data_IF_709055445603
#
_entry.id   IF_709055445603
#
_cell.length_a   1.000
_cell.length_b   1.000
_cell.length_c   1.000
_cell.angle_alpha   90.00
_cell.angle_beta   90.00
_cell.angle_gamma   90.00
#
_symmetry.space_group_name_H-M   'P 1'
#
loop_
_entity.id
_entity.type
_entity.pdbx_description
1 polymer ?
#
# COMPACT_ATOMS: atom_id res chain seq x y z
N UNK A 1 -43.45 18.96 -10.73
CA UNK A 1 -42.56 18.20 -11.59
C UNK A 1 -42.57 16.37 -11.51
N UNK A 2 -42.84 15.92 -12.38
CA UNK A 2 -43.14 14.66 -12.11
C UNK A 2 -41.57 13.89 -12.69
N UNK A 3 -41.35 13.15 -11.94
CA UNK A 3 -40.33 12.25 -12.33
C UNK A 3 -40.22 11.58 -13.79
N UNK A 4 -39.48 11.88 -14.53
CA UNK A 4 -39.22 11.34 -15.65
C UNK A 4 -39.18 9.62 -15.11
N UNK A 5 -39.73 9.06 -15.69
CA UNK A 5 -40.16 7.65 -15.67
C UNK A 5 -38.38 7.01 -16.13
N UNK A 6 -37.38 6.72 -15.85
CA UNK A 6 -36.29 6.28 -16.39
C UNK A 6 -37.00 4.48 -16.60
N UNK A 7 -36.83 4.19 -18.34
CA UNK A 7 -36.90 2.79 -18.98
C UNK A 7 -35.71 2.49 -18.45
N UNK A 8 -35.39 1.03 -17.30
CA UNK A 8 -34.44 0.27 -17.78
C UNK A 8 -34.60 -0.99 -18.44
N UNK A 9 -33.83 -1.09 -20.02
CA UNK A 9 -34.01 -1.92 -20.71
C UNK A 9 -33.07 -2.93 -20.41
N UNK A 10 -33.55 -4.48 -20.62
CA UNK A 10 -32.61 -5.55 -20.78
C UNK A 10 -31.52 -5.81 -21.12
N UNK A 11 -30.81 -5.94 -20.71
CA UNK A 11 -29.51 -6.61 -21.34
C UNK A 11 -29.02 -7.99 -22.01
N UNK A 12 -28.60 -8.63 -22.72
CA UNK A 12 -28.54 -9.39 -23.66
C UNK A 12 -26.73 -10.75 -22.78
N UNK A 13 -27.72 -10.73 -21.36
CA UNK A 13 -26.76 -11.46 -20.40
C UNK A 13 -26.11 -12.80 -21.09
N UNK A 14 -25.04 -13.62 -20.91
CA UNK A 14 -24.75 -14.13 -20.77
C UNK A 14 -25.11 -15.46 -20.31
N UNK A 15 -25.26 -16.65 -20.49
CA UNK A 15 -26.22 -17.43 -19.59
C UNK A 15 -25.55 -18.87 -19.78
N UNK A 16 -25.66 -20.11 -18.52
CA UNK A 16 -25.72 -21.26 -18.43
C UNK A 16 -24.00 -21.63 -18.53
N UNK A 17 -23.44 -22.33 -19.50
CA UNK A 17 -22.01 -22.51 -19.62
C UNK A 17 -21.49 -21.08 -19.49
N UNK A 18 -21.08 -20.38 -20.11
CA UNK A 18 -20.78 -19.14 -20.43
C UNK A 18 -20.60 -18.74 -18.87
N UNK A 19 -21.00 -18.25 -18.35
CA UNK A 19 -21.28 -17.71 -16.79
C UNK A 19 -20.57 -18.67 -15.61
N UNK A 20 -20.84 -20.18 -16.06
CA UNK A 20 -19.61 -21.17 -15.01
C UNK A 20 -18.85 -21.34 -15.86
N UNK A 21 -18.26 -21.13 -16.82
CA UNK A 21 -16.60 -21.14 -17.15
C UNK A 21 -15.82 -20.36 -16.89
N UNK A 22 -16.50 -18.45 -16.76
CA UNK A 22 -16.36 -17.38 -16.62
C UNK A 22 -15.74 -17.63 -14.76
N UNK A 23 -17.27 -18.23 -13.73
CA UNK A 23 -16.72 -18.43 -12.83
C UNK A 23 -15.47 -19.34 -12.52
N UNK A 24 -15.16 -20.50 -13.25
CA UNK A 24 -14.52 -21.52 -13.33
C UNK A 24 -12.90 -21.22 -13.39
N UNK A 25 -12.47 -19.96 -14.39
CA UNK A 25 -11.56 -19.29 -14.47
C UNK A 25 -11.14 -18.60 -12.80
N UNK A 26 -12.37 -17.33 -12.92
CA UNK A 26 -12.32 -16.77 -11.92
C UNK A 26 -11.50 -17.36 -9.92
N UNK A 27 -12.36 -18.04 -10.19
CA UNK A 27 -11.93 -19.53 -8.73
C UNK A 27 -11.01 -20.15 -8.91
N UNK A 28 -10.48 -20.16 -9.79
CA UNK A 28 -9.50 -21.17 -10.63
C UNK A 28 -9.93 -22.71 -10.07
N UNK A 29 -10.96 -22.65 -10.08
CA UNK A 29 -11.49 -24.63 -10.64
C UNK A 29 -11.32 -24.96 -11.18
N UNK A 30 -10.40 -26.42 -11.08
CA UNK A 30 -10.28 -27.05 -11.85
C UNK A 30 -11.34 -28.32 -13.08
N UNK A 31 -12.56 -28.05 -11.90
CA UNK A 31 -13.72 -28.76 -12.20
C UNK A 31 -15.54 -28.03 -12.10
N UNK A 32 -15.62 -28.38 -12.48
CA UNK A 32 -17.71 -27.77 -12.33
C UNK A 32 -18.25 -28.34 -10.74
N UNK A 33 -17.63 -29.37 -10.41
CA UNK A 33 -17.39 -30.34 -9.22
C UNK A 33 -16.84 -29.35 -8.10
N UNK A 34 -15.78 -28.93 -8.33
CA UNK A 34 -15.00 -27.78 -7.30
C UNK A 34 -15.67 -26.41 -7.49
N UNK A 35 -16.43 -26.15 -8.47
CA UNK A 35 -16.83 -24.73 -8.65
C UNK A 35 -18.14 -24.81 -7.62
N UNK A 36 -18.82 -26.10 -7.74
CA UNK A 36 -19.94 -26.08 -6.57
C UNK A 36 -20.04 -26.24 -5.37
N UNK A 37 -18.67 -26.40 -5.09
CA UNK A 37 -18.29 -26.77 -3.86
C UNK A 37 -17.72 -25.33 -3.14
N UNK A 38 -17.06 -24.60 -3.90
CA UNK A 38 -16.40 -23.40 -3.47
C UNK A 38 -17.82 -22.42 -4.34
N UNK A 39 -18.79 -22.49 -4.53
CA UNK A 39 -20.06 -21.89 -4.77
C UNK A 39 -21.04 -22.06 -3.65
N UNK A 40 -21.12 -23.46 -3.32
CA UNK A 40 -22.02 -23.84 -2.01
C UNK A 40 -22.92 -24.04 -2.49
N UNK A 41 -23.16 -24.54 -3.88
CA UNK A 41 -24.35 -24.87 -5.02
C UNK A 41 -24.30 -26.73 -5.17
N UNK A 42 -25.53 -27.13 -5.51
CA UNK A 42 -25.55 -28.57 -6.05
C UNK A 42 -25.19 -28.43 -7.39
N UNK A 43 -24.60 -29.57 -7.68
CA UNK A 43 -24.35 -29.50 -9.07
C UNK A 43 -25.17 -29.82 -10.42
N UNK A 44 -26.41 -30.45 -9.48
CA UNK A 44 -27.93 -30.61 -10.17
C UNK A 44 -28.38 -28.66 -10.55
N UNK A 45 -28.18 -28.03 -9.70
CA UNK A 45 -28.40 -26.69 -10.17
C UNK A 45 -27.86 -25.74 -11.30
N UNK A 46 -26.51 -26.45 -11.65
CA UNK A 46 -25.44 -25.78 -12.45
C UNK A 46 -25.84 -26.23 -13.68
N UNK A 47 -25.88 -28.11 -13.55
CA UNK A 47 -26.94 -28.41 -14.75
C UNK A 47 -27.67 -28.03 -15.32
N UNK A 48 -28.97 -27.42 -14.46
CA UNK A 48 -29.79 -26.99 -14.79
C UNK A 48 -29.76 -25.95 -15.62
N UNK A 49 -28.73 -25.04 -15.10
CA UNK A 49 -28.26 -23.62 -15.94
C UNK A 49 -28.08 -23.80 -16.96
N UNK A 50 -27.00 -25.02 -17.20
CA UNK A 50 -26.72 -25.21 -18.52
C UNK A 50 -27.68 -25.92 -19.84
N UNK A 51 -28.54 -26.62 -19.18
CA UNK A 51 -30.14 -27.30 -20.00
C UNK A 51 -30.42 -26.21 -20.20
N UNK A 52 -30.84 -24.86 -19.52
CA UNK A 52 -32.00 -24.53 -19.96
C UNK A 52 -31.59 -22.56 -19.94
N UNK A 53 -30.03 -22.21 -20.38
CA UNK A 53 -29.86 -21.07 -20.34
C UNK A 53 -29.85 -20.06 -19.31
N UNK A 54 -29.86 -20.25 -17.83
CA UNK A 54 -30.63 -19.97 -17.11
C UNK A 54 -29.74 -19.42 -16.91
N UNK A 55 -29.42 -17.66 -16.94
CA UNK A 55 -28.50 -17.08 -15.72
C UNK A 55 -28.15 -17.12 -14.67
N UNK A 56 -27.02 -17.49 -13.57
CA UNK A 56 -27.04 -17.14 -12.54
C UNK A 56 -27.10 -15.69 -11.44
N UNK A 57 -27.46 -15.17 -11.44
CA UNK A 57 -27.55 -13.65 -11.14
C UNK A 57 -27.27 -13.69 -10.13
N UNK A 58 -27.41 -14.34 -8.86
CA UNK A 58 -27.68 -14.34 -7.41
C UNK A 58 -26.10 -14.84 -7.07
N UNK A 59 -25.56 -15.57 -8.03
CA UNK A 59 -23.95 -16.16 -7.96
C UNK A 59 -23.46 -14.83 -8.04
N UNK A 60 -23.80 -14.62 -9.45
CA UNK A 60 -22.70 -13.26 -10.13
C UNK A 60 -22.96 -11.85 -8.94
N UNK A 61 -23.93 -11.43 -8.17
CA UNK A 61 -23.92 -10.35 -7.47
C UNK A 61 -23.00 -11.01 -6.31
N UNK A 62 -23.31 -11.95 -5.71
CA UNK A 62 -22.34 -12.33 -4.37
C UNK A 62 -20.56 -12.36 -4.76
N UNK A 63 -20.60 -13.12 -5.92
CA UNK A 63 -19.51 -13.05 -6.34
C UNK A 63 -18.83 -12.03 -6.46
N UNK A 64 -19.46 -10.94 -7.07
CA UNK A 64 -18.88 -9.46 -7.24
C UNK A 64 -18.86 -8.46 -5.69
N UNK A 65 -19.82 -9.10 -4.96
CA UNK A 65 -19.72 -7.98 -3.63
C UNK A 65 -18.20 -8.79 -2.78
N UNK A 66 -18.05 -10.22 -3.20
CA UNK A 66 -17.00 -11.07 -2.14
C UNK A 66 -15.86 -10.79 -2.49
N UNK A 67 -15.60 -11.02 -4.22
CA UNK A 67 -14.49 -10.83 -4.88
C UNK A 67 -13.75 -8.98 -5.71
N UNK A 68 -15.29 -8.19 -5.71
CA UNK A 68 -14.70 -6.95 -6.49
C UNK A 68 -14.86 -7.16 -8.05
N UNK A 69 -15.21 -8.49 -8.53
CA UNK A 69 -15.37 -8.81 -9.72
C UNK A 69 -16.09 -8.04 -10.78
N UNK A 70 -16.24 -7.49 -11.92
CA UNK A 70 -17.16 -6.44 -12.73
C UNK A 70 -18.37 -7.51 -13.06
N UNK A 71 -19.86 -6.66 -12.95
CA UNK A 71 -20.50 -7.83 -13.38
C UNK A 71 -20.80 -7.05 -15.15
N UNK A 72 -20.19 -6.42 -15.33
CA UNK A 72 -19.98 -6.02 -16.78
C UNK A 72 -19.47 -7.74 -17.37
N UNK A 73 -18.30 -8.01 -17.27
CA UNK A 73 -17.20 -8.92 -17.31
C UNK A 73 -17.89 -10.38 -17.24
N UNK A 74 -18.42 -10.49 -16.03
CA UNK A 74 -18.79 -11.96 -16.07
C UNK A 74 -20.38 -12.18 -16.24
N UNK A 75 -21.14 -11.37 -16.57
CA UNK A 75 -22.34 -11.21 -17.09
C UNK A 75 -22.65 -10.48 -18.73
N UNK A 76 -21.79 -9.73 -19.24
CA UNK A 76 -22.04 -9.79 -20.76
C UNK A 76 -20.65 -9.81 -21.26
N UNK A 77 -19.58 -10.49 -20.94
CA UNK A 77 -18.29 -10.61 -21.35
C UNK A 77 -17.67 -9.16 -21.81
N UNK A 78 -17.80 -7.99 -21.49
CA UNK A 78 -16.92 -6.93 -21.21
C UNK A 78 -16.43 -6.35 -20.35
N UNK A 79 -14.97 -6.01 -20.86
CA UNK A 79 -14.00 -5.39 -20.39
C UNK A 79 -12.83 -6.30 -19.25
N UNK A 80 -13.14 -5.80 -18.19
CA UNK A 80 -11.65 -6.60 -17.47
C UNK A 80 -12.60 -7.21 -15.77
N UNK A 81 -11.79 -8.19 -15.95
CA UNK A 81 -12.56 -8.81 -14.42
C UNK A 81 -12.54 -8.15 -13.30
N UNK A 82 -11.09 -7.13 -13.28
CA UNK A 82 -11.10 -6.30 -11.85
C UNK A 82 -10.97 -4.91 -13.07
N UNK A 83 -11.90 -4.34 -13.15
CA UNK A 83 -11.64 -2.58 -13.94
C UNK A 83 -10.63 -1.92 -13.01
N UNK A 84 -10.90 -2.30 -11.87
CA UNK A 84 -10.17 -1.29 -11.01
C UNK A 84 -8.95 -2.10 -10.02
N UNK A 85 -8.16 -3.18 -10.41
CA UNK A 85 -7.02 -3.89 -9.59
C UNK A 85 -6.11 -3.79 -10.61
N UNK A 86 -5.93 -2.93 -11.80
CA UNK A 86 -4.82 -2.11 -12.07
C UNK A 86 -4.02 -1.32 -11.48
N UNK A 87 -2.80 -1.07 -11.11
CA UNK A 87 -2.47 0.13 -10.02
C UNK A 87 -3.38 1.49 -10.93
N UNK A 88 -3.74 2.28 -9.60
CA UNK A 88 -4.93 2.94 -10.21
C UNK A 88 -3.97 4.41 -11.08
N UNK A 89 -4.09 4.13 -12.41
CA UNK A 89 -3.50 4.79 -13.70
C UNK A 89 -4.54 5.79 -13.07
N UNK A 90 -4.52 6.84 -11.64
CA UNK A 90 -4.77 8.35 -11.85
C UNK A 90 -4.46 8.98 -13.71
N UNK A 91 -5.36 9.15 -14.20
CA UNK A 91 -5.40 9.49 -15.63
C UNK A 91 -5.70 11.19 -15.13
N UNK A 92 -4.87 11.67 -15.21
CA UNK A 92 -5.32 13.86 -14.56
C UNK A 92 -5.75 13.93 -16.07
N UNK A 93 -7.27 14.83 -15.82
CA UNK A 93 -7.19 15.23 -16.95
C UNK A 93 -6.39 16.34 -17.58
N UNK A 94 -5.01 16.50 -17.01
CA UNK A 94 -3.65 17.33 -17.52
C UNK A 94 -2.52 16.66 -17.50
N UNK A 95 -1.67 16.40 -18.76
CA UNK A 95 -0.40 15.48 -18.23
C UNK A 95 0.34 16.17 -17.31
N UNK A 96 -0.07 15.60 -15.99
CA UNK A 96 1.09 15.72 -15.11
C UNK A 96 2.08 14.62 -14.99
N UNK A 97 3.19 14.93 -15.26
CA UNK A 97 4.40 14.09 -15.32
C UNK A 97 4.57 13.57 -14.05
N UNK A 98 4.34 12.44 -13.83
CA UNK A 98 5.18 11.53 -12.90
C UNK A 98 6.71 12.19 -12.91
N UNK A 99 7.20 12.97 -11.99
CA UNK A 99 8.68 12.60 -11.45
C UNK A 99 8.98 11.82 -10.77
N UNK A 100 9.67 10.40 -11.03
CA UNK A 100 10.12 9.15 -10.12
C UNK A 100 11.88 9.37 -10.64
N UNK A 101 12.32 9.34 -9.57
CA UNK A 101 13.56 9.14 -9.23
C UNK A 101 14.20 8.36 -8.98
N UNK A 102 15.38 7.56 -9.41
CA UNK A 102 16.27 6.63 -8.59
C UNK A 102 16.74 6.83 -7.18
N UNK A 103 17.26 6.11 -5.97
CA UNK A 103 17.79 6.70 -5.44
C UNK A 103 18.70 5.16 -4.74
N UNK A 104 19.50 5.75 -4.21
CA UNK A 104 20.88 4.56 -3.89
C UNK A 104 19.95 3.91 -2.66
N UNK A 105 20.36 2.76 -2.23
CA UNK A 105 19.57 2.46 -1.18
C UNK A 105 20.45 1.28 -0.42
N UNK A 106 20.61 1.62 1.09
CA UNK A 106 21.48 0.76 1.43
C UNK A 106 20.78 0.20 3.02
N UNK A 107 21.59 -0.70 3.84
CA UNK A 107 21.11 -1.07 4.90
C UNK A 107 22.20 -0.88 5.80
N UNK A 108 21.96 -0.62 7.35
CA UNK A 108 23.54 -0.93 8.23
C UNK A 108 23.28 -2.07 8.63
N UNK A 109 24.47 -2.97 8.79
CA UNK A 109 24.88 -4.37 9.05
C UNK A 109 26.20 -4.15 9.92
N UNK A 110 26.14 -4.44 11.25
CA UNK A 110 27.53 -4.20 12.41
C UNK A 110 27.79 -2.71 12.34
N UNK A 111 26.69 -1.82 12.07
CA UNK A 111 27.41 -0.50 11.85
C UNK A 111 28.10 0.39 10.82
N UNK A 112 27.78 -0.55 9.67
CA UNK A 112 28.75 -0.15 8.07
C UNK A 112 27.15 -0.22 7.54
N UNK A 113 27.41 0.53 6.55
CA UNK A 113 26.61 1.12 6.03
C UNK A 113 27.02 0.12 4.28
N UNK A 114 26.48 -0.64 3.75
CA UNK A 114 25.94 -2.04 2.84
C UNK A 114 24.97 -1.43 1.93
N UNK A 115 25.73 -1.61 0.74
CA UNK A 115 24.59 -1.18 -0.43
C UNK A 115 24.14 -2.53 -0.77
N UNK A 116 22.32 -1.79 -0.74
CA UNK A 116 21.19 -2.97 -1.32
C UNK A 116 20.73 -2.30 -2.54
N UNK A 117 20.98 -1.68 -3.16
CA UNK A 117 20.65 -1.60 -4.49
C UNK A 117 19.93 -0.12 -4.85
N UNK A 118 18.96 -0.04 -5.75
CA UNK A 118 18.04 1.32 -5.96
C UNK A 118 17.00 0.83 -5.43
N UNK A 119 16.05 2.22 -5.20
CA UNK A 119 14.77 2.45 -4.59
C UNK A 119 14.30 3.51 -5.40
N UNK A 120 13.18 3.47 -6.17
CA UNK A 120 11.99 4.29 -6.95
C UNK A 120 11.21 5.16 -5.75
N UNK A 121 11.33 6.63 -5.90
CA UNK A 121 10.68 7.08 -5.08
C UNK A 121 10.10 8.46 -5.85
N UNK A 122 9.22 9.39 -5.45
CA UNK A 122 8.84 10.18 -6.39
C UNK A 122 9.31 11.85 -6.33
N UNK A 123 10.09 12.64 -6.94
CA UNK A 123 10.87 13.71 -6.55
C UNK A 123 10.12 15.21 -6.22
N UNK A 124 8.13 14.69 -6.07
CA UNK A 124 7.82 15.80 -6.38
C UNK A 124 7.58 15.75 -4.47
N UNK A 125 7.56 15.14 -3.67
CA UNK A 125 7.49 15.12 -2.29
C UNK A 125 9.35 15.88 -1.87
N UNK A 126 10.37 15.52 -2.38
CA UNK A 126 11.77 15.79 -2.36
C UNK A 126 11.54 17.59 -2.66
N UNK A 127 11.20 18.04 -4.03
CA UNK A 127 11.01 19.52 -4.30
C UNK A 127 9.88 20.21 -3.36
N UNK A 128 8.81 19.77 -3.02
CA UNK A 128 8.60 20.23 -1.58
C UNK A 128 9.00 20.43 -0.62
N UNK A 129 10.11 20.23 -0.19
CA UNK A 129 10.81 20.59 0.81
C UNK A 129 12.32 20.95 0.56
N UNK A 130 12.74 21.61 -0.30
CA UNK A 130 14.14 21.77 -1.45
C UNK A 130 14.59 20.55 -1.01
N UNK A 131 14.78 19.18 -1.12
CA UNK A 131 15.80 18.21 -0.88
C UNK A 131 16.15 17.66 -2.09
N UNK A 132 17.69 17.64 -2.78
CA UNK A 132 18.23 17.41 -4.11
C UNK A 132 19.25 16.64 -3.92
N UNK A 133 19.31 15.70 -2.85
CA UNK A 133 20.45 15.03 -2.59
C UNK A 133 20.22 13.96 -1.36
N UNK A 134 19.74 12.62 -1.86
CA UNK A 134 19.06 11.33 -0.35
C UNK A 134 19.49 10.02 -1.13
N UNK A 135 19.73 9.44 0.15
CA UNK A 135 20.11 8.19 0.45
C UNK A 135 18.57 6.80 1.09
N UNK A 136 18.47 6.10 0.61
CA UNK A 136 17.41 5.20 1.47
C UNK A 136 18.18 4.04 2.22
N UNK A 137 17.84 4.27 3.20
CA UNK A 137 18.44 3.07 4.70
C UNK A 137 17.09 2.21 4.54
N UNK A 138 17.32 0.81 4.66
CA UNK A 138 16.69 -0.10 5.09
C UNK A 138 16.53 -0.65 6.15
N UNK A 139 16.12 -1.03 7.02
CA UNK A 139 16.01 -1.93 8.17
C UNK A 139 14.76 -2.96 8.14
N UNK A 140 14.70 -3.47 9.01
CA UNK A 140 13.47 -4.87 8.94
C UNK A 140 12.43 -4.50 8.79
N UNK A 141 11.68 -3.33 9.35
CA UNK A 141 10.64 -2.55 9.46
C UNK A 141 10.29 -1.15 8.77
N UNK A 142 11.49 -0.92 8.68
CA UNK A 142 11.39 0.82 7.95
C UNK A 142 12.26 1.36 7.07
N UNK A 143 11.82 2.33 6.48
CA UNK A 143 12.38 2.69 5.14
C UNK A 143 12.80 4.24 5.86
N UNK A 144 14.15 4.73 5.55
CA UNK A 144 13.98 5.98 5.84
C UNK A 144 14.89 6.65 4.72
N UNK A 145 14.05 7.91 3.77
CA UNK A 145 15.18 8.46 3.06
C UNK A 145 15.37 9.75 4.01
N UNK A 146 16.86 10.02 3.60
CA UNK A 146 17.68 10.49 4.23
C UNK A 146 18.63 11.82 3.18
N UNK A 147 18.05 13.04 3.89
CA UNK A 147 18.74 13.99 3.25
C UNK A 147 20.15 14.21 3.63
N UNK A 148 21.39 14.28 2.55
CA UNK A 148 22.63 14.58 2.84
C UNK A 148 22.75 15.69 3.06
N UNK A 149 22.70 16.78 2.42
CA UNK A 149 22.81 18.14 2.74
C UNK A 149 22.06 18.24 4.18
N UNK A 150 21.13 17.66 5.20
CA UNK A 150 20.94 18.50 6.20
C UNK A 150 22.00 17.66 7.47
N UNK A 151 22.99 18.76 7.44
CA UNK A 151 24.06 17.87 8.66
C UNK A 151 24.28 18.95 9.67
N UNK A 152 23.16 20.05 9.76
CA UNK A 152 23.28 20.35 10.73
C UNK A 152 22.24 20.44 11.89
N UNK A 153 22.45 18.91 12.90
CA UNK A 153 22.00 18.49 13.82
C UNK A 153 20.74 19.64 14.67
N UNK A 154 19.66 19.81 14.80
CA UNK A 154 18.90 20.48 15.63
C UNK A 154 17.94 19.54 16.29
N UNK A 155 16.72 18.85 15.69
CA UNK A 155 15.66 18.27 16.26
C UNK A 155 15.45 17.39 15.27
N UNK A 156 15.35 15.62 15.70
CA UNK A 156 14.69 14.86 14.42
C UNK A 156 15.67 13.62 14.41
N UNK A 157 15.48 13.03 13.45
CA UNK A 157 16.13 11.77 13.46
C UNK A 157 17.55 11.98 12.43
N UNK A 158 18.38 11.60 12.80
CA UNK A 158 19.56 12.14 11.65
C UNK A 158 20.69 10.47 11.83
N UNK A 159 21.18 10.27 10.02
CA UNK A 159 22.44 9.27 9.88
C UNK A 159 23.22 9.91 10.83
N UNK A 160 23.90 9.46 11.72
CA UNK A 160 25.41 9.59 12.29
C UNK A 160 26.57 8.72 12.13
N UNK A 161 27.92 9.01 12.13
CA UNK A 161 28.89 8.46 12.22
C UNK A 161 29.69 8.52 13.42
N UNK A 162 30.05 7.77 14.11
CA UNK A 162 30.89 8.04 15.10
C UNK A 162 31.81 6.58 14.87
N UNK A 163 33.71 7.02 15.55
CA UNK A 163 34.37 5.70 15.22
C UNK A 163 33.90 4.87 13.91
N UNK A 164 33.88 5.13 12.68
CA UNK A 164 33.40 4.53 12.10
C UNK A 164 32.21 3.95 11.90
N UNK A 165 31.48 4.06 12.89
CA UNK A 165 30.15 3.34 12.94
C UNK A 165 29.01 4.27 12.65
N UNK A 166 28.60 3.70 11.68
CA UNK A 166 27.14 4.53 11.40
C UNK A 166 25.74 3.86 12.13
N UNK A 167 24.99 4.79 12.47
CA UNK A 167 23.26 4.75 12.95
C UNK A 167 22.58 5.67 12.48
N UNK A 168 20.99 5.54 12.80
CA UNK A 168 20.13 6.09 12.93
C UNK A 168 19.91 6.55 14.45
N UNK A 169 19.65 7.80 15.06
CA UNK A 169 19.22 7.82 15.98
C UNK A 169 18.66 9.45 16.41
N UNK A 170 17.72 9.50 17.39
CA UNK A 170 16.90 10.92 17.67
C UNK A 170 18.01 11.90 17.94
N UNK A 171 18.14 13.06 17.97
CA UNK A 171 19.06 14.11 18.07
C UNK A 171 18.55 15.37 18.50
N UNK A 172 18.40 15.75 19.46
CA UNK A 172 18.32 16.76 20.13
C UNK A 172 19.60 17.81 20.88
N UNK A 173 19.33 19.07 19.69
CA UNK A 173 20.48 20.23 20.17
C UNK A 173 20.04 21.20 21.39
N UNK A 174 21.48 20.91 22.14
CA UNK A 174 21.42 21.46 23.81
C UNK A 174 22.32 22.87 23.70
N UNK A 175 21.97 24.05 24.72
CA UNK A 175 22.81 24.70 24.84
C UNK A 175 24.42 24.14 25.32
N UNK A 176 25.51 25.35 24.51
CA UNK A 176 26.70 24.85 25.02
C UNK A 176 27.39 24.26 23.78
N UNK A 177 26.96 23.54 22.74
CA UNK A 177 27.41 22.98 21.51
C UNK A 177 27.28 21.51 22.20
N UNK A 178 26.52 21.15 22.46
CA UNK A 178 25.86 19.41 22.61
C UNK A 178 25.13 19.17 22.04
N UNK A 179 24.81 18.00 21.63
CA UNK A 179 23.72 17.16 21.48
C UNK A 179 23.20 15.80 22.59
N UNK A 180 21.88 15.79 22.59
CA UNK A 180 21.75 14.60 23.42
C UNK A 180 20.89 13.78 22.29
N UNK A 181 21.72 12.58 22.28
CA UNK A 181 21.14 11.42 21.25
C UNK A 181 20.99 10.27 21.97
N UNK A 182 19.15 10.01 21.27
CA UNK A 182 18.82 8.63 21.86
C UNK A 182 18.91 7.72 21.37
N UNK A 183 19.46 6.08 22.47
CA UNK A 183 19.98 5.38 22.33
C UNK A 183 19.03 4.30 22.76
N UNK A 184 17.60 4.13 22.01
CA UNK A 184 16.55 2.85 22.85
C UNK A 184 15.73 3.78 23.87
N UNK A 185 16.30 3.39 24.97
CA UNK A 185 16.02 3.99 26.50
C UNK A 185 16.67 5.31 27.07
N UNK A 186 17.74 5.01 26.80
CA UNK A 186 18.58 5.67 27.38
C UNK A 186 19.25 7.11 26.10
N UNK A 187 19.94 8.01 26.78
CA UNK A 187 19.91 9.56 26.34
C UNK A 187 21.57 9.83 26.51
N UNK A 188 22.69 9.68 25.88
CA UNK A 188 23.95 10.24 26.05
C UNK A 188 23.70 11.59 25.45
N UNK A 189 24.61 12.51 26.19
CA UNK A 189 24.83 13.78 25.61
C UNK A 189 26.57 14.02 25.41
N UNK A 190 26.90 14.26 24.08
CA UNK A 190 28.22 14.17 23.47
C UNK A 190 28.14 15.98 22.92
N UNK A 191 29.52 16.27 22.78
CA UNK A 191 29.82 17.48 22.18
C UNK A 191 29.41 17.52 20.67
N UNK A 192 29.19 18.63 19.55
CA UNK A 192 28.61 18.42 18.46
C UNK A 192 30.21 17.99 17.66
N UNK A 193 31.45 17.62 18.19
CA UNK A 193 32.57 17.24 17.90
C UNK A 193 32.54 16.16 17.46
N UNK A 194 32.20 15.36 18.22
CA UNK A 194 32.33 13.85 18.84
C UNK A 194 31.73 12.68 17.88
N UNK A 195 30.84 13.60 17.16
CA UNK A 195 29.64 12.75 15.78
C UNK A 195 30.21 13.52 14.52
N UNK A 196 30.38 12.86 13.31
CA UNK A 196 29.76 13.53 12.01
C UNK A 196 28.43 13.04 11.47
N UNK A 197 27.51 14.01 11.87
CA UNK A 197 26.21 14.36 10.98
C UNK A 197 25.95 14.20 9.34
N UNK A 198 25.61 13.06 8.64
CA UNK A 198 25.73 12.93 7.36
C UNK A 198 24.40 12.98 6.84
N UNK A 199 23.45 13.23 7.67
CA UNK A 199 22.24 13.71 7.00
C UNK A 199 21.22 13.35 7.98
N UNK A 200 19.90 14.07 7.46
CA UNK A 200 18.49 13.91 8.42
C UNK A 200 17.61 13.02 7.62
N UNK A 201 16.66 12.46 8.44
CA UNK A 201 15.54 11.86 7.99
C UNK A 201 14.71 12.70 7.77
N UNK A 202 14.39 12.60 5.95
CA UNK A 202 13.27 13.68 5.84
C UNK A 202 11.98 12.56 5.61
N UNK A 203 11.81 11.22 5.14
CA UNK A 203 10.54 10.27 5.08
C UNK A 203 11.08 8.97 5.87
N UNK A 204 10.08 8.37 6.42
CA UNK A 204 10.03 7.14 6.82
C UNK A 204 8.80 6.42 6.84
N UNK A 205 8.99 5.17 5.85
CA UNK A 205 7.81 4.73 5.91
C UNK A 205 7.77 3.42 6.63
N UNK A 206 6.68 2.57 7.43
CA UNK A 206 6.95 1.68 8.47
C UNK A 206 6.34 0.40 7.65
N UNK A 207 6.67 -0.40 7.35
CA UNK A 207 6.10 -1.75 7.12
C UNK A 207 4.92 -2.19 8.02
N UNK A 208 3.92 -2.08 8.03
CA UNK A 208 3.27 -3.01 9.46
C UNK A 208 3.06 -4.79 8.70
N UNK A 209 3.46 -5.75 9.57
CA UNK A 209 3.18 -7.01 9.41
C UNK A 209 2.20 -7.07 10.24
N UNK A 210 1.30 -7.68 9.61
CA UNK A 210 -0.23 -7.80 9.89
C UNK A 210 0.13 -8.89 11.22
N UNK A 211 -0.10 -8.27 12.48
CA UNK A 211 -0.54 -8.59 13.64
C UNK A 211 -2.19 -9.37 13.45
N UNK A 212 -2.39 -10.61 13.94
CA UNK A 212 -3.32 -10.62 13.18
C UNK A 212 -4.52 -10.11 14.35
N UNK A 213 -5.11 -9.04 14.22
CA UNK A 213 -6.46 -9.01 15.19
C UNK A 213 -6.50 -7.60 15.14
N UNK A 214 -8.02 -7.49 14.01
CA UNK A 214 -9.02 -6.88 13.94
C UNK A 214 -9.67 -6.38 15.52
N UNK A 215 -9.09 -5.28 15.74
CA UNK A 215 -10.13 -4.66 16.84
C UNK A 215 -9.71 -3.72 17.22
N UNK A 216 -10.03 -2.69 17.74
CA UNK A 216 -9.49 -1.25 17.82
C UNK A 216 -9.55 -0.27 16.82
N UNK A 217 -10.82 -0.24 16.22
CA UNK A 217 -11.07 1.71 16.05
C UNK A 217 -12.49 1.16 16.74
N UNK A 218 -12.63 1.92 18.37
CA UNK A 218 -13.21 2.09 19.26
C UNK A 218 -13.32 3.51 18.73
N UNK A 219 -14.60 4.48 18.40
CA UNK A 219 -14.47 5.91 18.22
C UNK A 219 -14.41 5.63 20.42
N UNK A 220 -14.10 7.31 20.60
CA UNK A 220 -14.01 7.79 22.32
C UNK A 220 -15.58 7.98 22.27
N UNK A 221 -16.28 7.49 23.40
CA UNK A 221 -17.52 7.42 24.19
C UNK A 221 -16.72 9.23 24.39
N UNK A 222 -18.15 9.66 23.47
CA UNK A 222 -18.44 11.20 24.22
C UNK A 222 -18.86 11.12 25.34
N UNK A 223 -18.17 11.77 26.52
CA UNK A 223 -18.86 12.02 28.20
C UNK A 223 -19.71 12.98 27.17
N UNK A 224 -21.20 13.43 27.65
CA UNK A 224 -21.92 14.33 28.03
C UNK A 224 -21.91 14.47 29.11
N UNK A 225 -21.94 15.53 29.74
CA UNK A 225 -21.81 15.63 31.12
C UNK A 225 -23.25 16.17 31.09
N UNK A 226 -24.22 15.51 32.07
CA UNK A 226 -25.23 16.33 33.01
C UNK A 226 -24.69 16.02 34.28
#
# INVERSE_FOLDING_TARGET
MSKKQVSLPSYDYLTGKQVTERLCELFNAKNMRALSQMLEISPSTIATWHQRDICPYEVAIRTHLRKGVSLKWLLLAEGDPYPNASPHTYQPDKEETRHLIDIDLFTIKNGQLAEQGIMTFDQSLLDELGITNVIAIRDAENTYIVDQESTNAVNGIYLIEFDGFFSLNAIQRLPGKKLAIRFQDTTLTVNETELNVTGQVAFLTTRLLNASSNHFIREPDTLSGE
#
